data_IF_314204207896
#
_entry.id   IF_314204207896
#
_cell.length_a   1.000
_cell.length_b   1.000
_cell.length_c   1.000
_cell.angle_alpha   90.00
_cell.angle_beta   90.00
_cell.angle_gamma   90.00
#
_symmetry.space_group_name_H-M   'P 1'
#
loop_
_entity.id
_entity.type
_entity.pdbx_description
1 polymer ?
#
# COMPACT_ATOMS: atom_id res chain seq x y z
N UNK A 1 -20.27 31.65 24.42
CA UNK A 1 -19.11 31.03 23.79
C UNK A 1 -17.46 31.86 23.46
N UNK A 2 -16.59 31.90 23.91
CA UNK A 2 -15.77 32.67 23.96
C UNK A 2 -15.15 32.29 22.13
N UNK A 3 -14.70 33.49 21.50
CA UNK A 3 -13.78 33.32 20.37
C UNK A 3 -12.56 32.12 20.16
N UNK A 4 -11.96 32.56 21.60
CA UNK A 4 -10.63 31.62 22.09
C UNK A 4 -11.26 30.34 22.16
N UNK A 5 -12.42 29.65 22.96
CA UNK A 5 -12.58 28.39 22.99
C UNK A 5 -13.15 28.29 21.72
N UNK A 6 -13.52 29.13 19.98
CA UNK A 6 -13.66 28.24 19.00
C UNK A 6 -12.73 27.95 18.53
N UNK A 7 -11.74 28.86 19.00
CA UNK A 7 -10.18 28.64 17.92
C UNK A 7 -9.41 27.59 18.90
N UNK A 8 -9.65 27.17 19.97
CA UNK A 8 -8.93 26.44 20.79
C UNK A 8 -9.45 24.78 20.10
N UNK A 9 -10.75 24.75 20.36
CA UNK A 9 -10.98 23.57 19.37
C UNK A 9 -11.18 23.32 18.46
N UNK A 10 -11.05 24.35 17.42
CA UNK A 10 -10.62 24.06 16.25
C UNK A 10 -9.65 23.29 16.02
N UNK A 11 -8.72 24.06 16.49
CA UNK A 11 -6.91 23.82 17.19
C UNK A 11 -6.87 21.84 17.14
N UNK A 12 -7.61 21.94 17.71
CA UNK A 12 -7.47 20.42 18.59
C UNK A 12 -8.10 19.27 17.51
N UNK A 13 -9.29 19.58 16.96
CA UNK A 13 -10.11 19.29 16.04
C UNK A 13 -8.88 18.52 14.95
N UNK A 14 -8.47 20.00 14.37
CA UNK A 14 -7.42 19.81 13.36
C UNK A 14 -6.19 18.84 13.81
N UNK A 15 -5.71 18.95 14.83
CA UNK A 15 -4.03 18.01 15.86
C UNK A 15 -4.69 16.51 15.63
N UNK A 16 -6.03 16.37 15.59
CA UNK A 16 -6.69 15.27 16.27
C UNK A 16 -6.65 14.16 14.39
N UNK A 17 -7.27 14.99 13.58
CA UNK A 17 -7.28 14.65 12.39
C UNK A 17 -6.09 14.73 11.72
N UNK A 18 -5.24 14.91 11.69
CA UNK A 18 -3.51 15.13 11.31
C UNK A 18 -2.96 13.72 11.78
N UNK A 19 -3.12 13.37 13.02
CA UNK A 19 -2.52 12.28 13.96
C UNK A 19 -3.64 10.98 13.23
N UNK A 20 -4.89 11.14 12.88
CA UNK A 20 -5.79 10.04 12.78
C UNK A 20 -5.10 9.44 11.29
N UNK A 21 -5.09 10.48 10.19
CA UNK A 21 -4.09 10.68 9.22
C UNK A 21 -3.20 9.82 8.66
N UNK A 22 -1.89 10.37 9.99
CA UNK A 22 -0.27 9.85 10.19
C UNK A 22 -0.60 8.33 10.35
N UNK A 23 -1.26 7.91 11.42
CA UNK A 23 -1.88 6.59 11.50
C UNK A 23 -2.11 6.00 11.07
N UNK A 24 -2.75 5.80 9.90
CA UNK A 24 -3.51 5.56 8.70
C UNK A 24 -2.16 5.33 7.51
N UNK A 25 -1.78 6.34 7.50
CA UNK A 25 -0.56 6.41 6.46
C UNK A 25 0.73 5.54 7.36
N UNK A 26 1.09 5.36 8.44
CA UNK A 26 2.09 4.07 8.63
C UNK A 26 1.42 3.12 8.48
N UNK A 27 0.29 3.19 9.39
CA UNK A 27 -0.37 1.20 9.30
C UNK A 27 -0.09 0.54 8.08
N UNK A 28 -0.80 1.75 6.86
CA UNK A 28 -0.37 1.01 5.59
C UNK A 28 0.68 0.61 4.87
N UNK A 29 1.81 1.49 5.69
CA UNK A 29 3.28 1.51 5.52
C UNK A 29 4.14 -0.14 5.65
N UNK A 30 3.37 -0.66 7.34
CA UNK A 30 3.77 -1.56 7.93
C UNK A 30 3.49 -2.67 7.19
N UNK A 31 2.32 -2.63 6.34
CA UNK A 31 1.46 -3.87 5.74
C UNK A 31 2.29 -4.12 4.16
N UNK A 32 2.98 -5.55 4.33
CA UNK A 32 3.90 -5.94 3.45
C UNK A 32 2.33 -6.31 2.25
N UNK A 33 2.70 -7.12 0.99
CA UNK A 33 1.76 -6.82 0.13
C UNK A 33 2.61 -8.17 -1.14
N UNK A 34 1.81 -9.27 -0.78
CA UNK A 34 2.09 -9.88 -1.60
C UNK A 34 1.25 -10.85 -2.78
N UNK A 35 1.56 -11.07 -3.65
CA UNK A 35 1.28 -11.12 -5.53
C UNK A 35 1.25 -12.15 -6.10
N UNK A 36 0.54 -13.03 -6.80
CA UNK A 36 1.39 -14.51 -7.58
C UNK A 36 1.48 -13.59 -8.74
N UNK A 37 2.75 -14.30 -8.63
CA UNK A 37 3.31 -14.06 -10.16
C UNK A 37 2.36 -15.08 -11.06
N UNK A 38 2.32 -14.30 -12.59
CA UNK A 38 0.95 -15.12 -13.45
C UNK A 38 1.57 -16.83 -14.11
N UNK A 39 1.29 -17.83 -14.51
CA UNK A 39 1.58 -18.62 -14.53
C UNK A 39 1.86 -19.92 -13.22
N UNK A 40 1.75 -19.28 -12.70
CA UNK A 40 1.97 -20.30 -11.06
C UNK A 40 3.66 -19.96 -11.07
N UNK A 41 4.05 -19.09 -11.14
CA UNK A 41 5.93 -18.86 -11.70
C UNK A 41 6.73 -18.56 -10.30
N UNK A 42 5.42 -18.39 -8.88
CA UNK A 42 5.80 -17.64 -7.49
C UNK A 42 4.96 -16.57 -7.09
N UNK A 43 5.44 -16.09 -6.38
CA UNK A 43 5.45 -14.71 -5.85
C UNK A 43 6.35 -13.64 -5.94
N UNK A 44 5.50 -12.37 -5.54
CA UNK A 44 6.51 -10.96 -5.77
C UNK A 44 5.96 -10.60 -4.11
N UNK A 45 6.66 -10.12 -3.53
CA UNK A 45 6.17 -9.09 -2.46
C UNK A 45 6.90 -7.76 -2.40
N UNK A 46 6.15 -7.49 -2.06
CA UNK A 46 6.19 -5.40 -2.03
C UNK A 46 6.13 -4.88 -0.57
N UNK A 47 6.95 -3.97 0.32
CA UNK A 47 6.14 -3.68 1.49
C UNK A 47 5.36 -2.78 1.05
N UNK A 48 4.98 -1.70 2.48
CA UNK A 48 3.72 -0.94 2.33
C UNK A 48 3.74 0.50 1.45
N UNK A 49 4.98 0.63 1.23
CA UNK A 49 5.33 2.20 0.50
C UNK A 49 5.71 1.55 -1.03
N UNK A 50 5.22 0.48 -1.68
CA UNK A 50 5.49 0.25 -2.42
C UNK A 50 7.09 -0.11 -3.23
N UNK A 51 8.12 -0.74 -2.22
CA UNK A 51 9.45 -0.71 -2.91
C UNK A 51 9.52 -2.48 -2.96
N UNK A 52 9.70 -3.06 -3.35
CA UNK A 52 10.72 -4.30 -3.92
C UNK A 52 10.88 -4.78 -2.43
N UNK A 53 10.51 -6.12 -1.94
CA UNK A 53 11.20 -6.72 -0.49
C UNK A 53 11.62 -7.78 -1.06
N UNK A 54 10.84 -9.10 -2.09
CA UNK A 54 10.98 -10.15 -2.33
C UNK A 54 10.51 -10.71 -4.31
N UNK A 55 11.34 -11.42 -4.74
CA UNK A 55 10.73 -12.13 -5.60
C UNK A 55 11.45 -13.77 -5.41
N UNK A 56 9.89 -14.36 -5.25
CA UNK A 56 10.12 -16.32 -5.10
C UNK A 56 9.42 -16.49 -6.51
N UNK A 57 10.51 -17.50 -6.95
CA UNK A 57 10.07 -17.90 -8.19
C UNK A 57 9.70 -19.50 -8.22
N UNK A 58 8.99 -20.04 -8.29
CA UNK A 58 9.30 -21.54 -8.31
C UNK A 58 10.25 -22.22 -9.35
N UNK A 59 11.12 -22.56 -9.18
CA UNK A 59 11.98 -23.08 -9.77
C UNK A 59 11.57 -24.10 -10.61
N UNK A 60 10.88 -25.18 -10.73
CA UNK A 60 10.43 -26.52 -11.48
C UNK A 60 9.16 -25.48 -12.51
N UNK A 61 8.56 -24.53 -12.45
CA UNK A 61 8.00 -23.47 -13.31
C UNK A 61 8.54 -22.64 -14.10
N UNK A 62 9.96 -22.03 -13.58
CA UNK A 62 10.57 -21.29 -14.42
C UNK A 62 11.62 -21.74 -15.25
N UNK A 63 11.78 -23.10 -15.49
CA UNK A 63 12.49 -23.54 -16.16
C UNK A 63 11.99 -24.18 -17.26
N UNK A 64 10.26 -24.28 -17.56
CA UNK A 64 9.78 -24.30 -18.34
C UNK A 64 9.54 -23.17 -19.16
N UNK A 65 9.69 -22.14 -19.01
CA UNK A 65 9.57 -20.65 -19.55
C UNK A 65 10.91 -20.10 -20.30
N UNK A 66 10.54 -19.44 -21.51
CA UNK A 66 11.61 -18.88 -22.24
C UNK A 66 12.53 -17.46 -21.00
N UNK A 67 13.18 -16.99 -21.20
CA UNK A 67 14.02 -15.98 -20.57
C UNK A 67 12.56 -14.40 -20.56
N UNK A 68 12.30 -14.50 -21.99
CA UNK A 68 11.14 -13.17 -22.36
C UNK A 68 10.05 -13.10 -21.81
N UNK A 69 10.18 -14.45 -21.49
CA UNK A 69 8.46 -14.96 -21.17
C UNK A 69 8.19 -14.61 -19.15
N UNK A 70 9.80 -15.43 -18.89
CA UNK A 70 9.58 -15.03 -17.37
C UNK A 70 9.56 -13.77 -16.97
N UNK A 71 10.66 -13.07 -17.64
CA UNK A 71 10.89 -11.40 -17.10
C UNK A 71 9.51 -10.65 -17.48
N UNK A 72 8.47 -10.79 -18.38
CA UNK A 72 7.20 -10.28 -18.77
C UNK A 72 6.80 -10.61 -17.46
N UNK A 73 6.00 -11.85 -17.01
CA UNK A 73 5.45 -12.47 -16.20
C UNK A 73 6.39 -11.57 -14.75
N UNK A 74 7.28 -11.69 -14.31
CA UNK A 74 7.90 -10.77 -13.44
C UNK A 74 7.62 -9.79 -13.05
N UNK A 75 7.96 -9.16 -14.28
CA UNK A 75 7.67 -7.59 -14.20
C UNK A 75 6.24 -6.85 -14.66
N UNK A 76 5.34 -7.88 -15.02
CA UNK A 76 3.69 -7.75 -14.79
C UNK A 76 3.16 -7.76 -13.29
N UNK A 77 4.12 -8.97 -12.81
CA UNK A 77 3.74 -8.94 -11.44
C UNK A 77 4.09 -7.88 -10.13
N UNK A 78 5.50 -7.47 -10.52
CA UNK A 78 5.75 -6.30 -9.89
C UNK A 78 5.06 -4.77 -9.75
N UNK A 79 4.28 -4.63 -11.47
CA UNK A 79 3.88 -3.39 -11.37
C UNK A 79 2.59 -3.27 -10.93
N UNK A 80 2.25 -4.79 -11.10
CA UNK A 80 0.70 -4.79 -10.52
C UNK A 80 0.94 -5.01 -8.81
N UNK A 81 1.21 -5.67 -7.94
CA UNK A 81 1.76 -5.72 -6.83
C UNK A 81 1.61 -4.25 -6.52
N UNK A 82 2.77 -3.12 -6.96
CA UNK A 82 3.22 -1.92 -6.75
C UNK A 82 1.69 -0.91 -6.69
N UNK A 83 1.01 -1.15 -7.61
CA UNK A 83 -0.28 -0.28 -8.13
C UNK A 83 -0.97 -0.89 -6.70
N UNK A 84 -1.03 -1.55 -6.76
CA UNK A 84 -2.42 -2.29 -5.69
C UNK A 84 -2.12 -1.57 -3.85
N UNK A 85 -0.45 -1.56 -4.24
CA UNK A 85 -0.07 -1.17 -2.78
C UNK A 85 -0.67 0.75 -2.35
N UNK A 86 -0.23 1.29 -3.61
CA UNK A 86 -0.51 2.71 -3.59
C UNK A 86 -2.08 3.22 -3.71
N UNK A 87 -3.00 2.13 -4.21
CA UNK A 87 -4.04 2.22 -4.39
C UNK A 87 -4.75 1.68 -2.81
N UNK A 88 -4.30 1.35 -2.18
CA UNK A 88 -4.57 0.56 -1.33
C UNK A 88 -4.60 1.68 0.05
N UNK A 89 -3.46 2.38 0.20
CA UNK A 89 -2.42 3.53 0.66
C UNK A 89 -3.59 4.44 0.68
N UNK A 90 -4.17 5.39 -1.01
CA UNK A 90 -4.97 6.00 -1.25
C UNK A 90 -6.79 6.18 -0.13
N UNK A 91 -6.89 4.41 -0.67
CA UNK A 91 -7.75 4.09 -0.02
C UNK A 91 -7.66 4.42 1.56
N UNK A 92 -6.93 4.02 2.43
CA UNK A 92 -6.89 4.05 3.57
C UNK A 92 -7.23 5.63 4.31
N UNK A 93 -6.15 6.57 3.37
CA UNK A 93 -5.84 8.01 3.83
C UNK A 93 -7.47 8.45 3.45
N UNK A 94 -7.75 8.17 2.33
CA UNK A 94 -8.69 8.69 2.30
C UNK A 94 -10.49 8.18 3.07
N UNK A 95 -10.42 7.13 3.63
CA UNK A 95 -10.87 6.16 4.69
C UNK A 95 -11.07 7.33 6.18
N UNK A 96 -9.78 7.36 6.63
CA UNK A 96 -9.34 8.05 7.81
C UNK A 96 -9.87 9.83 7.46
N UNK A 97 -9.80 10.19 6.50
CA UNK A 97 -10.40 11.56 6.11
C UNK A 97 -11.70 11.78 6.61
N UNK A 98 -12.63 10.40 6.23
CA UNK A 98 -14.13 10.51 5.82
C UNK A 98 -14.71 10.36 7.46
N UNK A 99 -13.98 9.60 7.90
CA UNK A 99 -14.32 9.40 9.61
C UNK A 99 -14.17 10.82 10.33
N UNK A 100 -13.11 11.60 10.13
CA UNK A 100 -12.93 13.05 10.40
C UNK A 100 -14.10 13.92 10.06
N UNK A 101 -14.82 14.00 9.15
CA UNK A 101 -15.70 14.72 8.81
C UNK A 101 -17.08 14.43 8.95
N UNK A 102 -17.07 13.30 10.05
CA UNK A 102 -18.50 12.26 10.35
C UNK A 102 -18.63 12.65 11.93
#
# INVERSE_FOLDING_TARGET
MNTYDRLYNLAKEIDANVAAIERAAESSRAMPLSRKIGGGLGTVTVDGSGALISVDLDRDVAVTQTGASLAGHVLRAINDAEKAVVARREAMIAEASRRVES
#
